data_IF_407522291127
#
_entry.id   IF_407522291127
#
_cell.length_a   1.000
_cell.length_b   1.000
_cell.length_c   1.000
_cell.angle_alpha   90.00
_cell.angle_beta   90.00
_cell.angle_gamma   90.00
#
_symmetry.space_group_name_H-M   'P 1'
#
loop_
_entity.id
_entity.type
_entity.pdbx_description
1 polymer ?
#
# COMPACT_ATOMS: atom_id res chain seq x y z
N UNK A 1 37.70 54.46 33.54
CA UNK A 1 37.50 54.39 32.26
C UNK A 1 38.61 53.06 31.67
N UNK A 2 38.31 52.11 31.69
CA UNK A 2 38.78 51.20 30.92
C UNK A 2 39.61 51.23 29.36
N UNK A 3 40.91 51.51 29.33
CA UNK A 3 41.13 51.90 27.85
C UNK A 3 40.96 50.82 27.17
N UNK A 4 40.56 50.84 25.95
CA UNK A 4 39.94 49.38 25.42
C UNK A 4 41.19 49.02 24.61
N UNK A 5 41.34 48.26 24.89
CA UNK A 5 42.04 46.68 24.04
C UNK A 5 41.77 46.91 23.11
N UNK A 6 41.91 47.24 21.80
CA UNK A 6 41.62 47.28 20.66
C UNK A 6 43.08 46.82 20.23
N UNK A 7 42.92 46.02 20.07
CA UNK A 7 44.27 45.02 19.19
C UNK A 7 44.87 45.20 17.42
N UNK A 8 45.25 46.47 17.38
CA UNK A 8 45.58 46.79 16.37
C UNK A 8 46.59 46.51 15.60
N UNK A 9 46.38 45.87 14.56
CA UNK A 9 47.59 45.35 13.95
C UNK A 9 48.36 46.19 13.39
N UNK A 10 49.61 46.37 13.20
CA UNK A 10 50.38 47.60 12.36
C UNK A 10 51.72 46.67 11.92
N UNK A 11 51.85 46.96 10.73
CA UNK A 11 53.06 46.37 9.68
C UNK A 11 53.30 47.51 8.93
N UNK A 12 54.64 47.28 9.04
CA UNK A 12 55.59 48.51 7.84
C UNK A 12 56.29 47.32 6.70
N UNK A 13 56.02 46.94 5.65
CA UNK A 13 56.47 46.42 4.80
C UNK A 13 57.19 47.15 3.78
N UNK A 14 58.52 46.89 3.88
CA UNK A 14 59.12 48.22 2.89
C UNK A 14 59.80 46.40 1.57
N UNK A 15 59.54 47.26 0.34
CA UNK A 15 59.49 45.92 -0.99
C UNK A 15 61.23 45.99 -0.79
N UNK A 16 61.55 44.54 -1.01
CA UNK A 16 62.74 44.10 -0.82
C UNK A 16 63.43 44.70 -2.24
N UNK A 17 64.18 45.57 -2.82
CA UNK A 17 64.80 46.64 -3.52
C UNK A 17 66.02 45.02 -4.15
N UNK A 18 65.96 44.22 -4.85
CA UNK A 18 67.32 43.81 -5.24
C UNK A 18 67.88 44.20 -6.82
N UNK A 19 68.89 45.22 -6.01
CA UNK A 19 70.01 45.92 -7.58
C UNK A 19 71.19 44.41 -7.40
N UNK A 20 71.45 44.61 -9.11
CA UNK A 20 72.09 43.51 -9.14
C UNK A 20 73.37 44.20 -10.28
N UNK A 21 74.36 43.76 -10.37
CA UNK A 21 75.50 44.29 -12.12
C UNK A 21 74.95 43.50 -13.08
N UNK A 22 73.28 43.23 -13.40
CA UNK A 22 73.33 42.65 -14.51
C UNK A 22 74.08 43.47 -16.14
N UNK A 23 74.29 44.44 -15.48
CA UNK A 23 74.34 45.23 -17.09
C UNK A 23 76.42 45.10 -17.26
N UNK A 24 76.70 45.05 -16.01
CA UNK A 24 78.07 44.96 -16.18
C UNK A 24 78.33 43.23 -16.49
N UNK A 25 77.90 42.63 -15.59
CA UNK A 25 77.96 40.79 -15.94
C UNK A 25 77.60 40.84 -17.62
N UNK A 26 76.44 41.50 -18.17
CA UNK A 26 76.02 41.47 -19.32
C UNK A 26 77.32 41.31 -20.15
N UNK A 27 77.45 42.44 -20.48
CA UNK A 27 78.99 43.15 -21.54
C UNK A 27 79.93 42.07 -21.41
N UNK A 28 80.34 41.84 -19.58
CA UNK A 28 81.69 41.25 -19.38
C UNK A 28 81.23 39.47 -20.27
N UNK A 29 80.38 39.18 -19.99
CA UNK A 29 79.79 37.63 -20.60
C UNK A 29 79.62 37.93 -22.04
N UNK A 30 79.15 38.69 -22.52
CA UNK A 30 79.15 38.93 -23.72
C UNK A 30 80.21 39.16 -25.22
N UNK A 31 81.17 40.01 -24.26
CA UNK A 31 82.97 39.79 -24.25
C UNK A 31 83.87 38.55 -24.74
N UNK A 32 83.42 37.50 -23.03
CA UNK A 32 84.09 36.37 -23.09
C UNK A 32 83.35 35.19 -24.14
N UNK A 33 81.69 35.43 -24.11
CA UNK A 33 81.21 34.23 -24.61
C UNK A 33 81.62 34.69 -26.54
N UNK A 34 81.92 36.10 -26.82
CA UNK A 34 82.21 36.23 -27.81
C UNK A 34 83.58 35.78 -28.46
N UNK A 35 84.59 35.48 -27.96
CA UNK A 35 85.94 34.96 -27.59
C UNK A 35 86.07 33.49 -27.74
N UNK A 36 84.92 32.82 -27.15
CA UNK A 36 84.83 31.69 -27.43
C UNK A 36 83.82 31.28 -28.45
N UNK A 37 83.33 31.84 -28.33
CA UNK A 37 82.14 31.49 -30.41
C UNK A 37 83.09 31.44 -31.34
N UNK A 38 84.21 32.27 -31.28
CA UNK A 38 85.34 32.50 -32.56
C UNK A 38 86.47 31.49 -31.81
N UNK A 39 86.53 30.50 -31.57
CA UNK A 39 87.51 28.99 -31.01
C UNK A 39 87.00 28.15 -32.34
N UNK A 40 87.62 28.00 -33.01
CA UNK A 40 87.62 26.40 -33.84
C UNK A 40 88.30 25.40 -32.72
N UNK A 41 87.57 23.93 -32.46
CA UNK A 41 88.21 23.24 -31.97
C UNK A 41 88.96 22.33 -32.94
N UNK A 42 90.35 22.33 -32.92
CA UNK A 42 91.73 21.68 -33.57
C UNK A 42 92.19 20.67 -32.35
N UNK A 43 92.64 19.79 -32.53
CA UNK A 43 93.46 19.07 -31.13
C UNK A 43 94.32 19.65 -30.39
N UNK A 44 95.59 20.83 -31.21
CA UNK A 44 95.56 21.47 -30.26
C UNK A 44 95.01 22.64 -29.08
N UNK A 45 93.98 22.78 -29.63
CA UNK A 45 93.02 24.15 -29.18
C UNK A 45 92.00 23.37 -27.86
N UNK A 46 91.71 22.10 -28.26
CA UNK A 46 90.78 20.91 -27.31
C UNK A 46 91.02 21.36 -25.97
N UNK A 47 92.26 21.31 -25.23
CA UNK A 47 92.20 21.38 -23.63
C UNK A 47 91.83 23.30 -23.36
N UNK A 48 92.30 24.07 -24.42
CA UNK A 48 91.56 25.68 -23.92
C UNK A 48 90.12 25.25 -23.80
N UNK A 49 88.89 24.60 -25.06
CA UNK A 49 88.03 24.30 -25.66
C UNK A 49 87.11 23.92 -24.02
N UNK A 50 87.95 22.94 -23.97
CA UNK A 50 87.37 22.07 -22.38
C UNK A 50 87.52 23.42 -20.60
N UNK A 51 88.32 23.69 -20.93
CA UNK A 51 88.56 24.72 -19.90
C UNK A 51 87.16 25.75 -19.95
N UNK A 52 87.44 26.50 -21.12
CA UNK A 52 86.31 27.26 -21.34
C UNK A 52 85.05 26.66 -20.76
N UNK A 53 84.68 25.90 -21.87
CA UNK A 53 83.06 25.10 -20.95
C UNK A 53 82.69 24.58 -19.40
N UNK A 54 83.97 24.69 -18.90
CA UNK A 54 84.12 24.45 -17.39
C UNK A 54 84.03 25.45 -16.30
N UNK A 55 84.54 26.47 -17.06
CA UNK A 55 84.05 27.57 -16.97
C UNK A 55 83.10 28.27 -16.87
N UNK A 56 82.41 28.54 -17.66
CA UNK A 56 81.49 28.58 -18.07
C UNK A 56 80.03 27.90 -17.68
N UNK A 57 80.52 26.61 -17.62
CA UNK A 57 79.53 25.63 -16.55
C UNK A 57 79.47 26.33 -15.18
N UNK A 58 80.57 26.63 -14.20
CA UNK A 58 81.10 27.36 -12.76
C UNK A 58 80.41 28.34 -13.12
N UNK A 59 80.73 28.95 -13.77
CA UNK A 59 79.83 30.55 -13.71
C UNK A 59 78.46 30.53 -13.65
N UNK A 60 77.59 29.88 -14.51
CA UNK A 60 76.11 28.96 -14.58
C UNK A 60 75.42 28.95 -13.24
N UNK A 61 76.52 27.46 -12.16
CA UNK A 61 76.06 26.85 -11.15
C UNK A 61 76.74 28.35 -9.96
N UNK A 62 77.25 28.99 -10.24
CA UNK A 62 77.78 30.20 -9.07
C UNK A 62 76.36 31.42 -9.54
N UNK A 63 75.97 31.65 -10.56
CA UNK A 63 74.75 32.90 -11.01
C UNK A 63 73.62 31.85 -9.98
N UNK A 64 73.37 30.78 -10.49
CA UNK A 64 71.94 29.89 -9.39
C UNK A 64 72.02 29.92 -8.15
N UNK A 65 73.66 29.44 -7.70
CA UNK A 65 73.69 29.85 -6.03
C UNK A 65 73.15 31.31 -5.45
N UNK A 66 73.93 32.30 -6.23
CA UNK A 66 73.79 33.51 -5.94
C UNK A 66 71.97 33.98 -6.20
N UNK A 67 71.44 32.97 -7.05
CA UNK A 67 70.16 33.81 -6.92
C UNK A 67 69.15 32.98 -5.75
N UNK A 68 69.55 32.24 -5.43
CA UNK A 68 69.26 30.70 -4.58
C UNK A 68 69.57 31.59 -3.19
N UNK A 69 70.74 31.64 -2.84
CA UNK A 69 71.23 32.67 -1.48
C UNK A 69 70.51 34.06 -1.22
N UNK A 70 69.83 34.74 -2.61
CA UNK A 70 69.09 36.01 -2.32
C UNK A 70 68.37 36.12 -2.53
N UNK A 71 67.46 35.14 -2.91
CA UNK A 71 65.81 34.79 -2.63
C UNK A 71 65.29 34.49 -1.37
N UNK A 72 67.09 33.52 -0.93
CA UNK A 72 66.67 33.09 0.88
C UNK A 72 66.50 34.13 2.10
N UNK A 73 67.64 35.03 1.71
CA UNK A 73 68.11 36.30 2.35
C UNK A 73 66.71 37.04 2.21
N UNK A 74 66.02 37.31 1.50
CA UNK A 74 64.71 37.93 1.18
C UNK A 74 63.54 36.90 1.95
N UNK A 75 63.40 36.18 1.78
CA UNK A 75 62.45 35.20 1.86
C UNK A 75 62.40 35.30 4.14
N UNK A 76 63.77 35.13 4.55
CA UNK A 76 63.94 35.28 6.00
C UNK A 76 63.06 36.11 6.81
N UNK A 77 62.98 37.16 6.28
CA UNK A 77 62.12 38.21 6.98
C UNK A 77 60.36 37.82 6.79
N UNK A 78 60.02 37.31 5.91
CA UNK A 78 58.90 36.78 5.40
C UNK A 78 58.43 35.60 6.28
N UNK A 79 59.56 34.59 6.64
CA UNK A 79 59.18 33.38 6.94
C UNK A 79 59.10 33.19 8.83
N UNK A 80 60.30 34.95 9.45
CA UNK A 80 59.77 35.14 10.84
C UNK A 80 58.54 35.78 10.79
N UNK A 81 58.30 36.49 10.20
CA UNK A 81 56.95 37.45 10.62
C UNK A 81 55.68 36.35 10.58
N UNK A 82 55.49 35.08 9.19
CA UNK A 82 54.80 34.50 9.29
C UNK A 82 54.92 33.74 10.69
N UNK A 83 55.96 33.05 10.77
CA UNK A 83 55.97 32.63 12.38
C UNK A 83 55.76 33.21 13.95
N UNK A 84 55.47 34.55 13.75
CA UNK A 84 55.11 35.20 14.90
C UNK A 84 53.55 35.40 14.73
N UNK A 85 53.11 35.46 13.55
CA UNK A 85 51.38 35.90 13.32
C UNK A 85 50.70 34.22 13.29
N UNK A 86 51.69 33.29 13.18
CA UNK A 86 50.93 31.84 14.01
C UNK A 86 51.14 31.65 15.10
N UNK A 87 52.07 32.29 15.50
CA UNK A 87 52.49 31.72 17.22
C UNK A 87 51.38 32.69 17.78
N UNK A 88 50.78 33.74 17.54
CA UNK A 88 50.44 35.13 17.96
C UNK A 88 48.47 33.79 17.82
N UNK A 89 48.62 33.29 16.63
CA UNK A 89 47.03 32.84 16.30
C UNK A 89 47.24 31.64 17.40
N UNK A 90 48.34 30.77 17.15
CA UNK A 90 48.18 29.48 17.94
C UNK A 90 47.52 29.86 19.94
N UNK A 91 48.39 31.02 20.28
CA UNK A 91 47.88 31.61 21.60
C UNK A 91 46.32 32.01 21.67
N UNK A 92 45.75 32.85 20.43
CA UNK A 92 44.45 33.04 20.57
C UNK A 92 43.57 31.75 21.22
N UNK A 93 43.94 30.59 19.92
CA UNK A 93 42.89 29.46 19.61
C UNK A 93 43.60 28.71 20.91
N UNK A 94 44.16 28.52 21.98
CA UNK A 94 44.94 27.95 22.88
C UNK A 94 43.55 28.38 24.10
N UNK A 95 43.11 29.38 23.96
CA UNK A 95 41.72 30.25 25.07
C UNK A 95 40.55 30.16 24.23
N UNK A 96 40.15 29.82 23.32
CA UNK A 96 39.13 30.41 22.20
C UNK A 96 38.99 28.69 22.67
N UNK A 97 39.22 28.01 22.46
CA UNK A 97 39.02 26.14 22.49
C UNK A 97 38.20 26.14 23.82
N UNK A 98 38.84 26.33 24.89
CA UNK A 98 38.18 26.01 26.35
C UNK A 98 37.16 26.59 26.44
N UNK A 99 36.95 27.64 25.69
CA UNK A 99 35.97 29.08 26.00
C UNK A 99 34.72 28.32 25.18
N UNK A 100 34.95 27.96 23.68
CA UNK A 100 33.74 27.44 22.75
C UNK A 100 33.71 25.77 23.90
N UNK A 101 34.12 24.99 23.83
CA UNK A 101 34.01 24.10 24.75
C UNK A 101 32.74 24.16 25.77
N UNK A 102 33.35 24.90 26.84
CA UNK A 102 32.41 25.80 27.98
C UNK A 102 31.09 26.23 28.00
N UNK A 103 30.93 26.81 26.46
CA UNK A 103 29.47 27.40 25.81
C UNK A 103 29.13 25.79 25.43
N UNK A 104 29.78 25.10 24.39
CA UNK A 104 28.95 23.93 24.11
C UNK A 104 28.59 23.13 25.33
N UNK A 105 28.97 22.94 26.11
CA UNK A 105 28.61 22.75 27.33
C UNK A 105 27.55 22.88 28.37
N UNK A 106 27.33 24.53 28.54
CA UNK A 106 26.53 25.40 28.74
C UNK A 106 24.97 24.97 28.31
N UNK A 107 24.95 24.97 26.62
CA UNK A 107 24.47 24.69 25.78
C UNK A 107 23.58 23.89 26.03
N UNK A 108 24.27 22.57 25.72
CA UNK A 108 23.74 21.32 26.55
C UNK A 108 22.77 20.67 26.95
N UNK A 109 23.57 21.53 28.35
CA UNK A 109 22.96 21.85 30.08
C UNK A 109 21.22 22.33 29.60
N UNK A 110 21.11 23.42 28.84
CA UNK A 110 20.23 24.27 28.47
C UNK A 110 18.98 23.26 27.87
N UNK A 111 19.48 22.33 26.71
CA UNK A 111 19.16 21.44 25.07
C UNK A 111 18.33 20.64 26.02
N UNK A 112 19.37 20.09 27.75
CA UNK A 112 18.95 18.78 28.32
C UNK A 112 17.41 18.95 28.91
N UNK A 113 17.71 20.43 29.83
CA UNK A 113 16.72 21.06 30.15
C UNK A 113 15.54 21.04 29.80
N UNK A 114 15.53 21.96 28.20
CA UNK A 114 14.12 21.51 27.51
C UNK A 114 13.58 20.11 27.36
N UNK A 115 14.45 19.41 26.96
CA UNK A 115 14.34 17.80 26.75
C UNK A 115 13.43 17.27 28.52
N UNK A 116 13.83 17.33 29.44
CA UNK A 116 13.35 17.06 30.11
C UNK A 116 12.05 17.67 30.53
N UNK A 117 11.74 19.01 30.63
CA UNK A 117 10.82 19.44 30.01
C UNK A 117 9.54 19.04 29.91
N UNK A 118 9.98 18.66 27.86
CA UNK A 118 9.09 18.41 27.25
C UNK A 118 8.63 17.11 27.61
N UNK A 119 9.62 16.07 28.18
CA UNK A 119 9.54 14.83 28.71
C UNK A 119 8.52 14.87 29.91
N UNK A 120 8.49 15.21 30.26
CA UNK A 120 7.57 15.45 31.48
C UNK A 120 6.29 16.34 30.99
N UNK A 121 6.02 17.31 30.27
CA UNK A 121 4.96 17.45 29.62
C UNK A 121 4.27 16.88 28.85
N UNK A 122 5.24 15.51 28.01
CA UNK A 122 4.32 14.62 27.47
C UNK A 122 3.92 13.51 28.07
N UNK A 123 4.41 13.00 29.71
CA UNK A 123 3.49 12.29 30.55
C UNK A 123 2.37 12.89 31.71
N UNK A 124 2.27 14.14 31.66
CA UNK A 124 1.44 14.90 32.10
C UNK A 124 0.31 15.41 31.16
N UNK A 125 0.44 15.24 29.97
CA UNK A 125 -0.29 15.21 29.12
C UNK A 125 -1.16 14.00 28.90
N UNK A 126 -0.28 13.17 28.56
CA UNK A 126 -0.85 11.60 28.58
C UNK A 126 -1.86 11.17 29.48
N UNK A 127 -1.95 11.44 30.87
CA UNK A 127 -2.47 11.32 32.05
C UNK A 127 -3.46 12.52 32.02
N UNK A 128 -3.56 13.36 31.65
CA UNK A 128 -4.51 14.62 31.34
C UNK A 128 -5.53 13.87 30.51
N UNK A 129 -5.05 13.49 29.24
CA UNK A 129 -6.08 13.03 28.10
C UNK A 129 -6.48 11.67 28.13
N UNK A 130 -5.71 10.98 29.40
CA UNK A 130 -6.65 9.62 29.76
C UNK A 130 -5.87 8.77 28.22
N UNK A 131 -4.57 9.11 28.24
CA UNK A 131 -4.03 7.88 26.72
C UNK A 131 -3.68 6.41 27.40
N UNK A 132 -3.98 5.89 26.94
CA UNK A 132 -3.58 3.87 26.94
C UNK A 132 -2.14 3.93 26.85
N UNK A 133 -1.44 3.43 27.45
CA UNK A 133 0.29 3.30 27.16
C UNK A 133 0.42 2.78 25.79
N UNK A 134 -0.68 2.32 24.71
CA UNK A 134 0.23 2.25 23.15
C UNK A 134 -0.23 3.30 22.56
N UNK A 135 -0.68 4.46 23.00
CA UNK A 135 -1.55 5.83 22.35
C UNK A 135 -0.07 6.50 23.01
N UNK A 136 -0.06 6.16 24.16
CA UNK A 136 0.84 7.51 25.07
C UNK A 136 2.34 7.35 24.29
N UNK A 137 3.47 5.74 24.29
CA UNK A 137 4.25 5.91 23.40
C UNK A 137 4.13 6.15 22.45
N UNK A 138 3.34 6.57 21.54
CA UNK A 138 3.48 7.58 19.89
C UNK A 138 3.15 8.57 20.57
N UNK A 139 3.40 9.33 21.64
CA UNK A 139 3.89 10.89 21.74
C UNK A 139 5.77 10.89 22.19
N UNK A 140 5.83 11.95 20.62
CA UNK A 140 7.73 11.87 20.91
C UNK A 140 7.80 13.19 20.91
N UNK A 141 9.25 13.41 21.77
CA UNK A 141 9.71 14.52 21.65
C UNK A 141 10.28 14.72 20.53
N UNK A 142 9.70 15.89 19.80
CA UNK A 142 10.58 16.90 18.52
C UNK A 142 11.82 17.15 18.86
N UNK A 143 12.64 16.88 17.52
CA UNK A 143 13.93 17.58 17.26
C UNK A 143 14.08 18.70 17.97
N UNK A 144 12.87 19.63 17.34
CA UNK A 144 13.16 21.34 17.55
C UNK A 144 12.78 21.70 19.32
N UNK A 145 12.26 20.43 19.93
CA UNK A 145 12.39 20.97 21.44
C UNK A 145 13.76 21.08 22.09
N UNK A 146 14.10 20.65 21.00
CA UNK A 146 16.46 20.67 21.74
C UNK A 146 16.64 22.57 21.53
N UNK A 147 15.83 22.78 20.54
CA UNK A 147 16.51 24.19 19.73
C UNK A 147 16.40 25.29 20.77
N UNK A 148 17.83 26.03 21.06
CA UNK A 148 17.49 27.19 22.24
C UNK A 148 16.78 27.95 21.70
N UNK A 149 16.27 28.52 20.34
CA UNK A 149 15.19 29.72 20.47
C UNK A 149 13.33 29.22 20.73
N UNK A 150 13.33 27.77 20.76
CA UNK A 150 11.58 27.18 20.71
C UNK A 150 11.89 27.75 22.20
N UNK A 151 10.41 28.54 22.28
CA UNK A 151 9.91 29.11 23.62
C UNK A 151 9.26 27.17 24.44
N UNK A 152 9.44 27.74 25.58
CA UNK A 152 8.51 26.59 26.10
C UNK A 152 7.17 26.40 26.23
N UNK A 153 6.53 27.46 25.97
CA UNK A 153 5.06 27.77 25.03
C UNK A 153 4.51 26.80 24.06
N UNK A 154 5.46 27.49 23.40
CA UNK A 154 5.42 26.29 21.91
C UNK A 154 5.58 25.13 22.14
N UNK A 155 6.03 24.64 22.78
CA UNK A 155 6.59 22.96 23.22
C UNK A 155 5.37 22.21 24.09
N UNK A 156 4.96 23.25 25.01
CA UNK A 156 3.55 22.64 25.54
C UNK A 156 2.41 22.76 24.80
N UNK A 157 2.56 23.51 23.66
CA UNK A 157 1.34 23.83 22.59
C UNK A 157 1.12 23.04 21.42
N UNK A 158 2.41 22.40 21.17
CA UNK A 158 3.06 21.11 20.31
C UNK A 158 2.98 19.70 20.83
N UNK A 159 2.69 19.60 22.37
CA UNK A 159 2.62 18.57 23.25
C UNK A 159 1.51 18.30 23.29
N UNK A 160 0.52 19.11 23.70
CA UNK A 160 -0.89 19.03 23.92
C UNK A 160 -1.68 18.35 22.47
N UNK A 161 -1.06 19.32 21.73
CA UNK A 161 -1.57 19.19 20.11
C UNK A 161 -1.57 17.55 19.87
N UNK A 162 -0.35 17.26 20.30
CA UNK A 162 0.09 15.39 20.04
C UNK A 162 -1.01 14.97 20.61
N UNK A 163 -1.54 15.04 22.29
CA UNK A 163 -2.19 14.11 22.90
C UNK A 163 -3.26 14.26 22.64
N UNK A 164 -4.09 15.50 22.03
CA UNK A 164 -5.73 15.70 22.21
C UNK A 164 -5.85 14.90 20.09
N UNK A 165 -4.93 14.77 19.39
CA UNK A 165 -4.83 13.85 18.33
C UNK A 165 -4.89 12.59 18.57
N UNK A 166 -3.96 11.99 19.58
CA UNK A 166 -3.55 10.75 19.54
C UNK A 166 -5.44 10.34 20.62
N UNK A 167 -5.71 11.33 21.92
CA UNK A 167 -7.26 11.07 22.12
C UNK A 167 -8.42 10.89 21.02
N UNK A 168 -8.60 11.39 20.19
CA UNK A 168 -9.77 11.50 19.11
C UNK A 168 -8.92 10.22 17.97
N UNK A 169 -7.80 9.87 18.39
CA UNK A 169 -7.40 7.94 17.80
C UNK A 169 -8.34 7.17 18.59
N UNK A 170 -7.69 7.18 19.62
CA UNK A 170 -7.72 6.74 20.78
C UNK A 170 -10.17 6.50 20.96
N UNK A 171 -10.41 7.04 21.13
CA UNK A 171 -12.17 7.24 20.62
C UNK A 171 -12.57 7.04 19.63
N UNK A 172 -11.75 7.56 18.34
CA UNK A 172 -12.65 6.83 17.26
C UNK A 172 -12.54 5.46 16.91
N UNK A 173 -11.16 4.51 17.68
CA UNK A 173 -11.02 2.82 18.12
C UNK A 173 -12.06 2.16 18.76
N UNK A 174 -12.11 3.13 20.03
CA UNK A 174 -13.55 2.90 21.20
C UNK A 174 -14.72 2.83 20.34
N UNK A 175 -14.88 4.02 19.36
CA UNK A 175 -15.84 3.87 18.94
C UNK A 175 -15.88 3.02 17.77
N UNK A 176 -15.26 2.26 17.10
CA UNK A 176 -15.12 1.03 16.08
C UNK A 176 -15.26 -0.25 16.74
N UNK A 177 -14.45 -0.25 18.24
CA UNK A 177 -15.13 -1.47 18.86
C UNK A 177 -16.15 -1.61 19.48
N UNK A 178 -16.96 -0.54 19.72
CA UNK A 178 -18.43 -0.53 20.11
C UNK A 178 -19.42 -1.01 19.30
N UNK A 179 -18.77 -0.30 17.78
CA UNK A 179 -20.06 -0.71 16.66
C UNK A 179 -19.39 -2.06 15.98
N UNK A 180 -18.74 -3.02 16.28
CA UNK A 180 -18.48 -4.07 16.16
C UNK A 180 -19.27 -5.26 17.55
N UNK A 181 -19.31 -4.73 18.20
CA UNK A 181 -20.00 -5.04 19.52
C UNK A 181 -21.52 -5.08 19.04
N UNK A 182 -21.86 -3.92 19.00
CA UNK A 182 -23.25 -3.09 18.50
C UNK A 182 -23.96 -4.28 17.37
N UNK A 183 -22.83 -4.30 16.26
CA UNK A 183 -23.27 -5.24 14.92
C UNK A 183 -23.24 -6.74 15.30
N UNK A 184 -22.59 -7.43 16.11
CA UNK A 184 -22.69 -8.73 16.73
C UNK A 184 -24.11 -8.94 17.71
N UNK A 185 -24.15 -8.03 18.59
CA UNK A 185 -25.11 -8.56 18.99
C UNK A 185 -26.83 -8.40 18.80
N UNK A 186 -26.60 -7.02 17.58
CA UNK A 186 -28.02 -7.23 16.38
C UNK A 186 -28.09 -8.02 15.54
N UNK A 187 -27.09 -8.90 14.78
CA UNK A 187 -27.59 -10.00 14.39
C UNK A 187 -27.56 -11.34 14.92
N UNK A 188 -27.28 -11.51 16.59
CA UNK A 188 -26.88 -12.26 17.14
C UNK A 188 -28.55 -12.62 17.65
N UNK A 189 -29.83 -11.19 17.59
CA UNK A 189 -30.55 -11.24 17.93
C UNK A 189 -32.06 -11.84 17.22
N UNK A 190 -31.35 -12.17 15.55
CA UNK A 190 -31.62 -13.05 14.51
C UNK A 190 -31.48 -14.44 14.48
N UNK A 191 -30.12 -15.05 14.74
CA UNK A 191 -29.83 -16.19 14.61
C UNK A 191 -29.84 -17.08 15.86
N UNK A 192 -30.01 -18.36 16.08
CA UNK A 192 -30.04 -19.15 17.05
C UNK A 192 -28.31 -19.47 17.29
N UNK A 193 -27.36 -19.90 16.60
CA UNK A 193 -26.18 -20.03 16.85
C UNK A 193 -25.60 -18.79 17.12
N UNK A 194 -25.27 -18.32 18.36
CA UNK A 194 -24.79 -16.85 18.47
C UNK A 194 -22.90 -16.53 18.00
N UNK A 195 -22.73 -15.53 17.55
CA UNK A 195 -21.75 -15.08 17.10
C UNK A 195 -20.82 -14.41 18.33
N UNK A 196 -19.55 -14.76 18.30
CA UNK A 196 -18.65 -14.17 19.54
C UNK A 196 -17.97 -13.17 18.87
N UNK A 197 -18.05 -11.93 20.05
CA UNK A 197 -17.81 -10.49 19.84
C UNK A 197 -16.40 -10.15 19.24
N UNK A 198 -15.73 -11.43 20.51
CA UNK A 198 -14.17 -11.26 20.29
C UNK A 198 -13.55 -11.84 19.11
N UNK A 199 -14.09 -12.88 18.54
CA UNK A 199 -13.18 -13.07 17.15
C UNK A 199 -13.26 -11.83 16.05
N UNK A 200 -14.11 -11.19 15.81
CA UNK A 200 -14.47 -10.02 15.16
C UNK A 200 -13.45 -8.89 15.46
N UNK A 201 -13.10 -8.86 16.75
CA UNK A 201 -12.32 -7.46 17.85
C UNK A 201 -10.75 -8.01 17.36
N UNK A 202 -10.80 -9.16 17.41
CA UNK A 202 -9.21 -9.41 17.14
C UNK A 202 -8.83 -9.58 16.00
N UNK A 203 -9.89 -9.85 14.88
CA UNK A 203 -9.87 -9.54 13.31
C UNK A 203 -9.72 -8.06 13.20
N UNK A 204 -10.37 -7.33 13.59
CA UNK A 204 -10.42 -5.83 13.89
C UNK A 204 -8.79 -5.44 14.27
N UNK A 205 -8.24 -5.76 14.86
CA UNK A 205 -7.19 -4.97 15.81
C UNK A 205 -5.80 -5.38 14.77
N UNK A 206 -6.35 -6.58 13.64
CA UNK A 206 -5.40 -6.65 12.66
C UNK A 206 -5.31 -6.31 11.76
N UNK A 207 -6.76 -5.75 11.13
CA UNK A 207 -6.65 -4.94 9.55
C UNK A 207 -7.07 -3.39 9.79
N UNK A 208 -7.64 -3.48 10.60
CA UNK A 208 -7.76 -1.75 11.13
C UNK A 208 -9.01 -1.39 9.93
N UNK A 209 -9.82 -1.98 9.29
CA UNK A 209 -10.89 -1.63 8.89
C UNK A 209 -12.25 -2.17 9.49
N UNK A 210 -13.30 -1.17 10.24
CA UNK A 210 -14.06 -1.34 10.42
C UNK A 210 -15.40 -1.87 9.49
N UNK A 211 -15.47 -1.33 8.26
CA UNK A 211 -16.32 -1.57 6.97
C UNK A 211 -16.15 -3.31 6.93
N UNK A 212 -14.72 -3.53 6.18
CA UNK A 212 -14.78 -5.12 5.94
C UNK A 212 -15.16 -6.15 7.27
N UNK A 213 -14.83 -5.54 8.50
CA UNK A 213 -15.04 -6.62 9.70
C UNK A 213 -16.63 -6.64 9.95
N UNK A 214 -17.49 -5.53 10.04
CA UNK A 214 -18.87 -5.54 9.44
C UNK A 214 -19.50 -6.09 8.74
N UNK A 215 -19.29 -6.30 7.23
CA UNK A 215 -19.37 -6.96 6.06
C UNK A 215 -19.12 -8.78 6.29
N UNK A 216 -18.41 -8.86 6.88
CA UNK A 216 -17.65 -9.91 7.47
C UNK A 216 -18.99 -11.13 8.67
N UNK A 217 -18.98 -10.19 9.56
CA UNK A 217 -20.10 -10.10 10.94
C UNK A 217 -21.50 -10.56 10.00
N UNK A 218 -21.82 -9.53 8.88
CA UNK A 218 -23.21 -9.45 7.96
C UNK A 218 -23.25 -11.08 7.41
N UNK A 219 -22.15 -11.13 6.87
CA UNK A 219 -21.89 -12.72 5.61
C UNK A 219 -22.20 -14.13 6.18
N UNK A 220 -21.48 -13.90 7.72
CA UNK A 220 -21.55 -14.80 8.47
C UNK A 220 -23.07 -14.75 9.19
N UNK A 221 -23.25 -14.10 9.79
CA UNK A 221 -24.88 -13.99 10.83
C UNK A 221 -25.61 -14.78 9.39
N UNK A 222 -25.70 -14.30 7.93
CA UNK A 222 -26.78 -14.73 6.64
C UNK A 222 -26.38 -15.74 6.97
N UNK A 223 -25.17 -16.48 6.72
CA UNK A 223 -25.26 -18.02 6.39
C UNK A 223 -25.84 -19.04 7.20
N UNK A 224 -25.48 -18.25 8.93
CA UNK A 224 -26.03 -19.01 9.84
C UNK A 224 -27.50 -18.97 9.96
N UNK A 225 -27.84 -17.68 9.81
CA UNK A 225 -29.48 -17.83 9.34
C UNK A 225 -30.30 -18.67 8.31
N UNK A 226 -29.77 -18.59 7.16
CA UNK A 226 -29.81 -19.43 5.81
C UNK A 226 -29.99 -21.09 6.81
N UNK A 227 -28.99 -21.40 7.28
CA UNK A 227 -28.77 -22.84 7.78
C UNK A 227 -29.54 -22.95 8.90
N UNK A 228 -30.01 -22.55 9.46
CA UNK A 228 -31.47 -22.61 10.58
C UNK A 228 -32.59 -22.95 9.90
N UNK A 229 -32.75 -21.92 9.05
CA UNK A 229 -34.18 -21.95 7.98
C UNK A 229 -34.45 -23.12 7.40
N UNK A 230 -33.58 -23.44 6.87
CA UNK A 230 -33.12 -25.29 5.96
C UNK A 230 -33.53 -26.33 6.79
N UNK A 231 -32.77 -26.03 8.00
CA UNK A 231 -32.90 -27.13 9.04
C UNK A 231 -34.68 -27.25 9.69
N UNK A 232 -35.12 -25.81 9.72
CA UNK A 232 -35.80 -26.12 10.06
C UNK A 232 -37.40 -26.11 9.25
N UNK A 233 -37.39 -25.85 8.39
CA UNK A 233 -38.03 -26.55 6.73
C UNK A 233 -37.80 -28.08 6.86
N UNK A 234 -36.58 -28.37 6.53
CA UNK A 234 -36.53 -30.06 6.69
C UNK A 234 -36.69 -30.24 7.93
N UNK A 235 -36.90 -29.80 8.69
CA UNK A 235 -37.80 -30.67 10.15
C UNK A 235 -39.00 -30.44 10.09
N UNK A 236 -39.53 -29.70 9.73
CA UNK A 236 -41.11 -29.54 9.85
C UNK A 236 -41.81 -30.27 8.45
N UNK A 237 -40.71 -30.46 7.29
CA UNK A 237 -40.82 -31.40 6.09
C UNK A 237 -41.03 -33.16 6.77
N UNK A 238 -39.79 -33.40 7.87
CA UNK A 238 -39.68 -34.71 8.24
C UNK A 238 -41.26 -34.89 8.97
N UNK A 239 -41.38 -34.14 9.99
CA UNK A 239 -42.88 -34.13 11.11
C UNK A 239 -44.21 -34.45 10.08
N UNK A 240 -44.45 -33.11 8.71
CA UNK A 240 -45.40 -33.92 8.25
C UNK A 240 -45.43 -35.25 7.42
N UNK A 241 -44.40 -35.39 7.15
CA UNK A 241 -44.04 -36.99 6.58
C UNK A 241 -44.41 -37.79 7.26
N UNK A 242 -44.09 -37.54 8.62
CA UNK A 242 -44.16 -38.83 9.03
C UNK A 242 -45.95 -38.77 10.32
N UNK A 243 -46.60 -37.40 10.28
CA UNK A 243 -48.08 -37.60 10.87
C UNK A 243 -48.63 -38.13 9.36
N UNK A 244 -48.15 -38.03 7.95
CA UNK A 244 -48.91 -38.35 7.01
C UNK A 244 -49.14 -39.83 6.76
N UNK A 245 -48.01 -40.27 7.27
CA UNK A 245 -47.23 -41.61 7.44
C UNK A 245 -48.35 -42.20 8.99
N UNK A 246 -48.21 -42.37 9.77
CA UNK A 246 -49.46 -42.01 10.91
C UNK A 246 -50.71 -42.11 10.51
N UNK A 247 -51.23 -41.48 10.19
CA UNK A 247 -52.67 -40.98 9.47
C UNK A 247 -52.76 -42.38 8.73
N UNK A 248 -52.06 -42.37 7.63
CA UNK A 248 -52.34 -43.48 6.99
C UNK A 248 -52.30 -45.23 7.74
N UNK A 249 -51.21 -45.30 8.37
CA UNK A 249 -51.37 -46.33 8.65
C UNK A 249 -52.76 -46.69 9.33
N UNK A 250 -53.20 -45.88 10.27
CA UNK A 250 -54.31 -45.49 10.78
C UNK A 250 -55.70 -45.77 10.00
N UNK A 251 -55.70 -45.10 9.00
CA UNK A 251 -56.59 -45.35 7.63
C UNK A 251 -56.36 -46.86 7.71
N UNK A 252 -55.09 -47.56 7.46
CA UNK A 252 -55.47 -49.03 6.96
C UNK A 252 -55.54 -49.91 7.72
N UNK A 253 -55.28 -49.47 9.15
CA UNK A 253 -55.70 -50.32 10.87
C UNK A 253 -57.27 -50.46 10.86
N UNK A 254 -57.72 -49.14 10.68
CA UNK A 254 -59.44 -48.74 10.51
C UNK A 254 -59.97 -49.52 9.06
N UNK A 255 -59.17 -49.76 7.92
CA UNK A 255 -59.88 -50.33 7.02
C UNK A 255 -60.06 -51.42 7.03
N UNK A 256 -59.16 -52.43 7.67
CA UNK A 256 -58.64 -53.70 8.38
C UNK A 256 -59.60 -53.96 9.27
N UNK A 257 -59.94 -53.21 10.04
CA UNK A 257 -61.04 -53.82 11.09
C UNK A 257 -62.06 -53.34 10.36
N UNK A 258 -62.67 -52.73 10.02
CA UNK A 258 -63.61 -52.66 8.78
C UNK A 258 -64.13 -54.17 8.28
N UNK A 259 -63.04 -54.02 7.43
CA UNK A 259 -63.10 -55.39 6.35
C UNK A 259 -63.34 -56.47 7.09
N UNK A 260 -62.65 -56.89 8.71
CA UNK A 260 -62.39 -57.83 9.90
C UNK A 260 -64.24 -57.74 10.23
N UNK A 261 -64.70 -56.61 10.48
CA UNK A 261 -65.94 -56.57 11.25
C UNK A 261 -67.22 -57.30 10.30
N UNK A 262 -66.66 -57.00 8.51
CA UNK A 262 -67.67 -57.10 7.92
C UNK A 262 -67.51 -58.15 7.49
N UNK A 263 -66.29 -59.44 7.31
CA UNK A 263 -66.16 -60.55 7.26
C UNK A 263 -66.83 -61.55 8.33
N UNK A 264 -66.68 -60.93 9.52
CA UNK A 264 -67.48 -61.74 11.02
C UNK A 264 -68.81 -61.85 10.90
N UNK A 265 -69.41 -60.15 9.99
CA UNK A 265 -71.14 -60.27 10.10
C UNK A 265 -71.55 -61.34 8.67
N UNK A 266 -70.30 -61.36 7.42
CA UNK A 266 -70.60 -62.21 7.01
C UNK A 266 -71.00 -63.89 7.30
N UNK A 267 -69.71 -64.00 7.97
CA UNK A 267 -69.61 -65.66 8.50
C UNK A 267 -71.21 -65.46 9.43
N UNK A 268 -71.25 -64.59 10.48
CA UNK A 268 -72.39 -64.66 11.29
C UNK A 268 -73.70 -65.05 10.25
N UNK A 269 -74.10 -64.82 9.48
CA UNK A 269 -75.08 -64.49 8.45
C UNK A 269 -74.91 -65.56 7.84
N UNK A 270 -73.83 -66.26 6.93
CA UNK A 270 -73.91 -67.31 6.67
C UNK A 270 -74.28 -68.97 7.68
N UNK A 271 -73.82 -68.56 9.30
CA UNK A 271 -74.30 -69.88 10.04
C UNK A 271 -75.27 -69.58 10.28
N UNK A 272 -76.17 -68.06 10.64
CA UNK A 272 -77.67 -67.39 10.61
C UNK A 272 -78.20 -69.12 9.09
N UNK A 273 -78.45 -68.52 8.07
CA UNK A 273 -78.19 -68.97 7.06
C UNK A 273 -78.27 -70.83 6.76
N UNK A 274 -77.31 -71.35 7.35
CA UNK A 274 -77.21 -72.53 7.62
C UNK A 274 -77.88 -73.09 8.73
N UNK A 275 -78.41 -72.58 9.72
CA UNK A 275 -79.06 -72.67 10.90
C UNK A 275 -80.49 -72.71 10.15
N UNK A 276 -80.63 -72.07 9.00
CA UNK A 276 -82.21 -71.80 8.87
C UNK A 276 -82.49 -72.73 7.90
N UNK A 277 -81.39 -73.32 7.04
CA UNK A 277 -80.98 -74.55 6.09
C UNK A 277 -81.52 -75.90 6.85
N UNK A 278 -80.86 -75.74 8.21
CA UNK A 278 -81.26 -77.25 9.05
C UNK A 278 -82.44 -77.13 9.51
N UNK A 279 -82.84 -76.35 9.60
CA UNK A 279 -84.26 -76.37 10.00
C UNK A 279 -85.43 -76.52 9.48
N UNK A 280 -85.44 -76.36 7.84
CA UNK A 280 -86.13 -76.74 6.60
C UNK A 280 -85.48 -77.81 6.12
N UNK A 281 -85.89 -79.57 6.31
CA UNK A 281 -85.91 -80.14 5.28
C UNK A 281 -86.80 -80.72 4.60
N UNK A 282 -87.36 -80.41 3.93
CA UNK A 282 -88.89 -81.40 2.96
C UNK A 282 -88.89 -80.90 1.47
N UNK A 283 -88.66 -81.40 0.77
CA UNK A 283 -89.01 -81.32 -0.69
C UNK A 283 -89.09 -80.39 -1.49
N UNK A 284 -89.17 -80.18 -2.58
CA UNK A 284 -89.74 -81.00 -3.59
C UNK A 284 -88.76 -80.64 -4.98
N UNK A 285 -88.64 -81.47 -6.25
CA UNK A 285 -88.83 -81.46 -7.74
C UNK A 285 -88.76 -80.25 -8.55
N UNK A 286 -87.91 -80.42 -9.57
CA UNK A 286 -88.38 -78.87 -10.73
C UNK A 286 -89.54 -79.00 -11.69
N UNK A 287 -89.56 -78.34 -12.48
CA UNK A 287 -88.62 -77.81 -13.32
C UNK A 287 -88.88 -76.84 -14.27
N UNK A 288 -89.55 -76.24 -15.72
CA UNK A 288 -88.59 -74.96 -16.40
C UNK A 288 -89.95 -74.63 -17.22
N UNK A 289 -89.21 -73.34 -17.66
CA UNK A 289 -89.70 -72.74 -18.97
C UNK A 289 -90.80 -71.53 -19.32
N UNK A 290 -90.56 -70.42 -19.40
CA UNK A 290 -91.18 -69.97 -20.26
C UNK A 290 -91.06 -68.18 -20.87
N UNK A 291 -90.66 -68.13 -22.22
CA UNK A 291 -90.47 -66.76 -23.03
C UNK A 291 -91.54 -66.06 -23.50
N UNK A 292 -90.92 -64.70 -23.36
CA UNK A 292 -92.52 -64.09 -24.28
C UNK A 292 -91.60 -62.63 -24.28
N UNK A 293 -92.09 -62.26 -26.13
CA UNK A 293 -91.24 -61.32 -26.83
C UNK A 293 -92.02 -60.12 -27.07
N UNK A 294 -91.60 -58.80 -27.71
CA UNK A 294 -90.91 -58.06 -27.95
C UNK A 294 -91.08 -56.65 -28.48
N UNK A 295 -90.70 -55.67 -28.47
CA UNK A 295 -90.55 -54.27 -29.76
C UNK A 295 -89.94 -53.29 -29.56
N UNK A 296 -88.62 -52.67 -29.92
CA UNK A 296 -88.15 -51.17 -30.72
C UNK A 296 -89.06 -49.80 -30.08
N UNK A 297 -88.23 -49.19 -30.47
CA UNK A 297 -86.69 -48.48 -30.33
C UNK A 297 -86.75 -46.63 -31.10
N UNK A 298 -86.23 -46.13 -31.03
CA UNK A 298 -84.68 -45.17 -31.17
C UNK A 298 -84.58 -44.34 -30.81
N UNK A 299 -83.45 -43.62 -30.44
CA UNK A 299 -82.48 -43.03 -30.93
C UNK A 299 -81.58 -41.87 -29.61
N UNK A 300 -80.23 -42.33 -30.23
CA UNK A 300 -78.83 -40.94 -29.57
C UNK A 300 -78.45 -40.96 -28.10
N UNK A 301 -77.64 -42.28 -27.76
CA UNK A 301 -75.76 -41.48 -27.30
C UNK A 301 -75.01 -42.37 -27.17
N UNK A 302 -73.57 -41.77 -27.79
CA UNK A 302 -72.47 -42.91 -27.77
C UNK A 302 -71.84 -43.94 -28.20
N UNK A 303 -71.30 -43.97 -29.48
CA UNK A 303 -70.39 -45.12 -29.87
C UNK A 303 -69.52 -45.53 -29.23
N UNK A 304 -68.73 -46.66 -29.87
CA UNK A 304 -67.64 -47.40 -29.62
C UNK A 304 -66.78 -46.67 -30.27
N UNK A 305 -65.13 -46.84 -29.79
CA UNK A 305 -64.68 -48.25 -29.48
C UNK A 305 -62.93 -48.43 -28.95
N UNK A 306 -62.57 -49.20 -28.56
CA UNK A 306 -61.14 -50.05 -28.34
C UNK A 306 -60.20 -48.47 -28.01
N UNK A 307 -59.44 -49.01 -26.81
CA UNK A 307 -58.41 -47.78 -26.38
C UNK A 307 -56.87 -49.26 -26.79
N UNK A 308 -55.79 -49.83 -27.53
CA UNK A 308 -54.72 -50.59 -27.06
C UNK A 308 -53.73 -49.27 -27.43
N UNK A 309 -52.34 -49.87 -26.75
CA UNK A 309 -51.46 -49.39 -26.74
C UNK A 309 -50.49 -48.54 -27.87
N UNK A 310 -50.30 -46.88 -27.48
CA UNK A 310 -48.56 -46.59 -28.37
C UNK A 310 -47.90 -46.12 -27.37
N UNK A 311 -46.72 -45.38 -27.80
CA UNK A 311 -45.46 -44.39 -27.04
C UNK A 311 -45.82 -43.70 -27.69
N UNK A 312 -44.74 -42.33 -26.91
CA UNK A 312 -43.89 -41.34 -27.62
C UNK A 312 -44.12 -40.20 -27.54
N UNK A 313 -43.23 -39.24 -27.25
CA UNK A 313 -43.44 -37.72 -27.70
C UNK A 313 -43.68 -36.35 -28.08
N UNK A 314 -43.41 -35.82 -27.24
CA UNK A 314 -43.07 -34.68 -27.52
C UNK A 314 -43.69 -33.73 -27.97
N UNK A 315 -44.09 -31.86 -27.24
CA UNK A 315 -43.81 -30.87 -27.45
C UNK A 315 -45.57 -30.24 -27.79
N UNK A 316 -45.88 -29.02 -27.36
CA UNK A 316 -46.55 -27.70 -28.10
C UNK A 316 -45.66 -27.07 -28.06
N UNK A 317 -45.84 -26.35 -29.51
CA UNK A 317 -45.72 -24.57 -29.51
C UNK A 317 -47.21 -24.36 -29.76
N UNK A 318 -48.01 -23.11 -29.04
CA UNK A 318 -47.48 -21.54 -30.37
C UNK A 318 -47.82 -20.32 -29.52
N UNK A 319 -47.00 -19.49 -29.01
CA UNK A 319 -47.42 -17.62 -29.23
C UNK A 319 -48.23 -17.22 -27.99
N UNK A 320 -48.09 -16.22 -28.01
CA UNK A 320 -47.90 -14.73 -28.36
C UNK A 320 -47.47 -13.55 -28.08
N UNK A 321 -46.89 -12.59 -29.53
CA UNK A 321 -46.58 -11.04 -29.25
C UNK A 321 -45.05 -11.07 -29.17
N UNK A 322 -44.66 -10.20 -30.26
CA UNK A 322 -44.40 -8.79 -30.79
C UNK A 322 -44.11 -7.89 -29.95
N UNK A 323 -43.05 -7.36 -30.99
CA UNK A 323 -42.84 -6.52 -32.48
C UNK A 323 -41.51 -5.80 -32.48
N UNK A 324 -41.09 -5.86 -33.56
CA UNK A 324 -39.97 -4.72 -34.31
C UNK A 324 -38.20 -4.76 -33.94
N UNK A 325 -37.56 -4.77 -34.21
CA UNK A 325 -36.81 -4.97 -35.55
C UNK A 325 -36.09 -3.57 -36.04
N UNK A 326 -34.51 -4.50 -36.54
CA UNK A 326 -33.78 -3.70 -37.49
C UNK A 326 -32.45 -4.70 -37.63
N UNK A 327 -32.55 -5.11 -38.83
CA UNK A 327 -31.30 -5.65 -39.44
C UNK A 327 -30.10 -4.85 -39.37
N UNK A 328 -28.55 -5.69 -39.22
CA UNK A 328 -28.43 -6.61 -40.57
C UNK A 328 -27.06 -6.80 -40.46
N UNK A 329 -26.39 -8.14 -41.14
CA UNK A 329 -25.24 -9.11 -41.54
C UNK A 329 -24.36 -8.18 -41.77
N UNK A 330 -22.90 -8.98 -41.58
CA UNK A 330 -22.03 -9.95 -42.25
C UNK A 330 -20.96 -10.72 -41.42
N UNK A 331 -20.43 -12.20 -42.03
CA UNK A 331 -19.54 -12.38 -41.46
C UNK A 331 -17.98 -12.68 -41.74
N UNK A 332 -17.13 -13.66 -42.14
CA UNK A 332 -16.23 -14.29 -41.28
C UNK A 332 -14.73 -13.95 -41.01
N UNK A 333 -13.47 -14.32 -40.54
CA UNK A 333 -13.42 -15.45 -40.06
C UNK A 333 -11.87 -15.73 -39.63
N UNK A 334 -11.46 -16.45 -38.95
CA UNK A 334 -10.16 -17.26 -38.71
C UNK A 334 -8.79 -17.00 -39.27
N UNK A 335 -8.07 -16.70 -38.35
CA UNK A 335 -6.85 -17.51 -37.81
C UNK A 335 -6.72 -18.69 -38.24
N UNK A 336 -5.74 -18.56 -39.01
CA UNK A 336 -4.64 -19.48 -38.80
C UNK A 336 -2.98 -18.99 -38.95
N UNK A 337 -1.95 -19.78 -38.12
CA UNK A 337 -0.61 -19.01 -38.39
C UNK A 337 0.48 -19.94 -39.09
N UNK A 338 1.55 -19.07 -39.69
CA UNK A 338 3.02 -19.64 -39.59
C UNK A 338 3.78 -18.41 -40.29
N UNK A 339 4.97 -18.49 -40.07
CA UNK A 339 6.23 -18.24 -40.46
C UNK A 339 6.89 -17.33 -41.26
N UNK A 340 7.73 -16.71 -41.35
CA UNK A 340 9.33 -15.98 -41.65
C UNK A 340 8.81 -14.78 -42.81
N UNK A 341 9.70 -14.23 -42.12
CA UNK A 341 10.81 -12.63 -42.64
C UNK A 341 9.90 -11.17 -42.39
N UNK A 342 10.71 -10.28 -42.72
CA UNK A 342 11.69 -9.50 -41.79
C UNK A 342 12.14 -8.99 -40.74
N UNK A 343 13.14 -8.43 -40.24
CA UNK A 343 13.16 -8.01 -38.90
C UNK A 343 12.71 -6.45 -39.18
N UNK A 344 11.41 -5.59 -38.88
CA UNK A 344 11.37 -4.26 -38.91
C UNK A 344 11.52 -3.73 -37.81
N UNK A 345 12.20 -2.82 -37.81
CA UNK A 345 12.67 -1.95 -36.76
C UNK A 345 11.38 -1.07 -36.17
N UNK A 346 11.09 -1.29 -34.80
CA UNK A 346 9.77 -0.85 -34.36
C UNK A 346 10.07 0.59 -34.60
N UNK A 347 9.57 1.51 -35.19
CA UNK A 347 9.00 3.02 -34.88
C UNK A 347 8.15 2.89 -34.18
N UNK A 348 8.54 3.35 -32.52
CA UNK A 348 7.63 3.63 -31.64
C UNK A 348 6.93 4.20 -32.21
N UNK A 349 5.64 4.30 -31.59
CA UNK A 349 4.61 5.96 -32.20
C UNK A 349 4.73 6.49 -31.14
N UNK A 350 5.01 8.11 -31.86
CA UNK A 350 5.18 9.27 -30.58
C UNK A 350 3.38 9.43 -30.38
N UNK A 351 3.22 10.05 -29.25
CA UNK A 351 1.87 10.51 -29.02
C UNK A 351 1.26 11.38 -28.80
N UNK A 352 0.72 12.44 -29.00
CA UNK A 352 0.70 13.96 -28.75
C UNK A 352 -0.30 14.01 -27.38
N UNK A 353 -0.68 14.15 -26.24
CA UNK A 353 -1.81 14.52 -25.50
C UNK A 353 -1.91 15.55 -24.54
N UNK A 354 -3.13 16.19 -24.67
CA UNK A 354 -3.05 17.50 -24.12
C UNK A 354 -3.97 17.34 -22.95
N UNK A 355 -3.50 17.52 -21.46
CA UNK A 355 -3.88 17.42 -20.23
C UNK A 355 -3.98 18.24 -19.31
N UNK A 356 -5.21 18.68 -18.63
CA UNK A 356 -5.22 19.62 -17.33
C UNK A 356 -4.75 19.39 -16.00
N UNK A 357 -3.56 20.29 -15.40
CA UNK A 357 -3.38 19.63 -14.11
C UNK A 357 -4.48 20.93 -13.61
N UNK A 358 -4.10 20.57 -12.12
CA UNK A 358 -5.07 21.71 -10.84
C UNK A 358 -3.97 21.19 -9.35
N UNK A 359 -3.50 22.09 -9.15
CA UNK A 359 -2.18 21.88 -8.15
C UNK A 359 -2.29 23.24 -7.16
N UNK A 360 -1.32 23.46 -6.12
CA UNK A 360 -0.67 24.66 -5.83
C UNK A 360 0.69 24.68 -6.55
N UNK A 361 1.45 26.09 -6.29
CA UNK A 361 2.46 25.91 -7.41
C UNK A 361 3.82 25.24 -6.87
N UNK A 362 3.54 24.72 -5.76
CA UNK A 362 4.77 23.73 -5.17
C UNK A 362 4.53 21.91 -6.13
N UNK A 363 3.18 21.73 -5.84
CA UNK A 363 3.26 21.05 -6.52
C UNK A 363 3.41 20.39 -8.07
N UNK A 364 2.79 22.03 -8.28
CA UNK A 364 3.02 22.66 -10.25
C UNK A 364 4.31 22.41 -10.57
N UNK A 365 5.44 22.95 -9.57
CA UNK A 365 6.90 22.74 -9.54
C UNK A 365 7.45 21.68 -9.94
N UNK A 366 7.02 20.55 -8.86
CA UNK A 366 7.57 19.11 -8.81
C UNK A 366 7.00 18.54 -10.23
N UNK A 367 5.93 18.40 -10.15
CA UNK A 367 5.87 17.71 -12.03
C UNK A 367 6.36 18.46 -13.32
N UNK A 368 6.86 19.72 -13.12
CA UNK A 368 7.21 20.12 -14.23
C UNK A 368 9.07 19.85 -14.39
N UNK A 369 9.27 19.80 -13.09
CA UNK A 369 10.48 19.29 -12.80
C UNK A 369 10.60 17.83 -12.85
N UNK A 370 9.73 16.75 -12.69
CA UNK A 370 9.33 15.42 -12.93
C UNK A 370 9.68 14.94 -14.45
N UNK A 371 8.74 16.17 -15.15
CA UNK A 371 8.15 15.97 -16.66
C UNK A 371 9.30 16.04 -17.83
N UNK A 372 10.61 17.22 -17.00
CA UNK A 372 12.18 17.49 -17.28
C UNK A 372 13.12 16.51 -17.39
N UNK A 373 12.73 15.50 -16.22
CA UNK A 373 13.96 14.62 -16.07
C UNK A 373 13.60 13.29 -15.98
N UNK A 374 12.67 13.16 -16.99
CA UNK A 374 12.18 11.70 -17.51
C UNK A 374 12.04 12.21 -19.49
N UNK A 375 12.69 13.36 -19.67
CA UNK A 375 12.42 13.70 -21.18
C UNK A 375 11.17 14.01 -22.08
N UNK A 376 10.52 14.44 -21.29
CA UNK A 376 8.81 14.33 -21.55
C UNK A 376 8.62 15.94 -22.02
N UNK A 377 8.89 16.22 -23.40
CA UNK A 377 8.61 17.39 -24.25
C UNK A 377 6.69 17.98 -23.56
N UNK A 378 6.54 19.42 -23.16
CA UNK A 378 5.43 19.41 -22.74
C UNK A 378 5.48 20.88 -22.89
N UNK A 379 4.62 21.59 -23.03
CA UNK A 379 4.13 22.91 -23.14
C UNK A 379 2.74 23.26 -22.24
N UNK A 380 3.07 24.86 -21.61
CA UNK A 380 2.06 25.19 -20.82
C UNK A 380 0.87 26.31 -21.54
N UNK A 381 -0.11 25.11 -22.00
CA UNK A 381 -0.86 25.76 -22.73
C UNK A 381 -1.96 27.14 -22.61
N UNK A 382 -2.48 27.11 -20.94
CA UNK A 382 -3.03 28.18 -20.12
C UNK A 382 -2.82 27.57 -18.73
N UNK A 383 -2.42 28.83 -18.15
CA UNK A 383 -2.05 29.00 -16.99
C UNK A 383 -2.87 30.29 -16.14
N UNK A 384 -4.34 29.48 -15.74
CA UNK A 384 -5.59 30.24 -14.67
C UNK A 384 -5.16 30.18 -13.38
N UNK A 385 -5.22 30.99 -12.56
CA UNK A 385 -5.22 31.47 -11.46
C UNK A 385 -6.55 30.87 -10.77
N UNK A 386 -6.93 30.05 -10.33
CA UNK A 386 -8.38 29.51 -9.98
C UNK A 386 -8.02 30.35 -8.22
N UNK A 387 -8.99 31.43 -7.64
CA UNK A 387 -9.14 31.62 -6.37
C UNK A 387 -9.69 30.75 -5.64
#
# INVERSE_FOLDING_TARGET
MEESNILTLKSEIKPAEMGFNAAEIRTLLDRRLNEYRQLVVTEDTQKGCKNAKSELASFRVKLDKFRKEKKKEAMEPIDSFDKEVNELIEMVQKVEKPLNDALDVYEEKERQKKRAFAEKKISEAAEAHGLRPEYATRMVVKKDFMNLTKTLKSIKEDVEAQAAALEKQQAEHDRNIALVRETVETENARISIKLDAAEFLEDFEKTDDILETIRRIKRRAENIFQQEKRLEEERLERERLEKERLERERQEQERLEREKAERERLEQMNREHEAFAMQNHASTEGPAIHDADVFDIPPELYDHEEWDQEKSNKSPDVNMNSCSACNDKIIPSDIETSSDRPALEKRESIFEVSFRVRGNFAILRELNNYLKGNGIEHEVVEQKKIK
#
